data_IF_776495456285
#
_entry.id   IF_776495456285
#
_cell.length_a   1.000
_cell.length_b   1.000
_cell.length_c   1.000
_cell.angle_alpha   90.00
_cell.angle_beta   90.00
_cell.angle_gamma   90.00
#
_symmetry.space_group_name_H-M   'P 1'
#
loop_
_entity.id
_entity.type
_entity.pdbx_description
1 polymer ?
#
# COMPACT_ATOMS: atom_id res chain seq x y z
N UNK A 1 -11.41 -21.70 11.69
CA UNK A 1 -12.13 -20.38 11.32
C UNK A 1 -13.71 -21.11 11.74
N UNK A 2 -14.45 -19.50 11.94
CA UNK A 2 -15.72 -19.65 12.78
C UNK A 2 -16.89 -20.20 12.05
N UNK A 3 -16.69 -20.91 10.70
CA UNK A 3 -17.46 -21.50 9.82
C UNK A 3 -19.12 -21.03 10.16
N UNK A 4 -18.78 -19.61 9.79
CA UNK A 4 -19.52 -18.47 8.64
C UNK A 4 -19.57 -18.29 7.81
N UNK A 5 -20.67 -18.42 6.64
CA UNK A 5 -20.66 -18.01 5.53
C UNK A 5 -20.10 -16.72 5.06
N UNK A 6 -19.38 -16.61 4.11
CA UNK A 6 -19.38 -15.06 3.86
C UNK A 6 -19.68 -14.25 2.68
N UNK A 7 -20.71 -13.23 3.08
CA UNK A 7 -21.44 -13.09 1.79
C UNK A 7 -20.45 -11.69 1.11
N UNK A 8 -20.02 -11.63 0.34
CA UNK A 8 -18.96 -10.63 -0.35
C UNK A 8 -20.04 -9.91 -1.03
N UNK A 9 -20.11 -8.23 -1.08
CA UNK A 9 -20.93 -7.62 -1.82
C UNK A 9 -20.13 -6.76 -2.50
N UNK A 10 -20.52 -5.83 -3.68
CA UNK A 10 -19.59 -5.20 -4.74
C UNK A 10 -18.72 -4.21 -4.18
N UNK A 11 -17.61 -4.00 -4.53
CA UNK A 11 -16.99 -2.93 -4.51
C UNK A 11 -17.43 -1.94 -5.07
N UNK A 12 -18.14 -0.86 -4.91
CA UNK A 12 -18.69 -0.14 -5.81
C UNK A 12 -18.52 1.60 -5.43
N UNK A 13 -16.87 1.62 -6.19
CA UNK A 13 -16.15 2.88 -5.30
C UNK A 13 -16.42 4.06 -6.09
N UNK A 14 -16.99 3.76 -7.51
CA UNK A 14 -17.42 4.96 -8.53
C UNK A 14 -18.56 5.67 -8.11
N UNK A 15 -19.86 4.66 -7.68
CA UNK A 15 -20.57 5.53 -7.13
C UNK A 15 -20.91 5.75 -5.19
N UNK A 16 -20.13 5.51 -4.68
CA UNK A 16 -19.44 5.79 -3.27
C UNK A 16 -18.48 7.28 -3.60
N UNK A 17 -17.83 7.47 -4.30
CA UNK A 17 -16.46 8.61 -4.78
C UNK A 17 -18.13 9.55 -5.29
N UNK A 18 -18.98 9.19 -5.78
CA UNK A 18 -20.41 10.35 -6.56
C UNK A 18 -21.30 10.37 -5.36
N UNK A 19 -21.80 9.65 -4.33
CA UNK A 19 -21.87 9.66 -3.53
C UNK A 19 -21.63 11.02 -2.21
N UNK A 20 -20.38 10.48 -2.10
CA UNK A 20 -19.49 11.76 -1.15
C UNK A 20 -18.62 13.42 -1.81
N UNK A 21 -18.94 13.42 -2.84
CA UNK A 21 -18.97 14.43 -3.33
C UNK A 21 -19.17 15.64 -2.93
N UNK A 22 -18.28 16.98 -2.62
CA UNK A 22 -18.55 18.21 -1.52
C UNK A 22 -17.88 18.02 -0.23
N UNK A 23 -18.02 16.73 0.45
CA UNK A 23 -17.80 16.09 1.51
C UNK A 23 -16.72 15.76 1.94
N UNK A 24 -15.69 15.87 0.72
CA UNK A 24 -14.41 15.24 0.82
C UNK A 24 -13.18 16.23 1.67
N UNK A 25 -13.95 17.07 2.70
CA UNK A 25 -12.63 17.49 3.60
C UNK A 25 -12.98 17.73 5.26
N UNK A 26 -14.90 16.69 4.89
CA UNK A 26 -15.51 16.25 6.27
C UNK A 26 -14.60 15.67 7.32
N UNK A 27 -14.85 16.21 8.63
CA UNK A 27 -13.61 15.24 9.48
C UNK A 27 -14.45 13.98 9.98
N UNK A 28 -13.50 13.16 10.28
CA UNK A 28 -13.86 11.71 10.72
C UNK A 28 -15.18 12.09 12.18
N UNK A 29 -15.90 11.42 11.57
CA UNK A 29 -17.51 11.59 12.88
C UNK A 29 -18.11 12.50 11.98
N UNK A 30 -17.70 13.13 10.84
CA UNK A 30 -18.68 14.56 9.82
C UNK A 30 -19.64 13.54 9.48
N UNK A 31 -20.40 14.42 8.65
CA UNK A 31 -21.57 14.33 7.07
C UNK A 31 -20.57 13.22 6.06
N UNK A 32 -19.29 12.89 5.92
CA UNK A 32 -19.29 12.04 4.84
C UNK A 32 -19.27 10.97 5.62
N UNK A 33 -19.31 10.70 6.79
CA UNK A 33 -19.21 9.10 7.30
C UNK A 33 -20.63 8.32 7.56
N UNK A 34 -21.51 9.53 7.66
CA UNK A 34 -23.29 9.11 7.37
C UNK A 34 -23.55 8.62 6.56
N UNK A 35 -22.85 9.28 5.22
CA UNK A 35 -22.82 8.85 3.75
C UNK A 35 -22.91 7.36 3.82
N UNK A 36 -21.36 7.20 4.26
CA UNK A 36 -20.85 5.71 3.94
C UNK A 36 -20.95 4.22 4.89
N UNK A 37 -21.63 5.14 5.77
CA UNK A 37 -22.62 3.98 6.89
C UNK A 37 -23.56 3.60 5.91
N UNK A 38 -24.62 4.59 5.90
CA UNK A 38 -26.16 4.25 5.40
C UNK A 38 -25.94 3.78 4.04
N UNK A 39 -25.42 3.83 3.17
CA UNK A 39 -25.10 3.10 2.07
C UNK A 39 -24.43 1.50 2.38
N UNK A 40 -23.58 1.24 3.18
CA UNK A 40 -23.21 -0.13 3.68
C UNK A 40 -24.75 -0.78 4.29
N UNK A 41 -24.85 -0.18 5.70
CA UNK A 41 -26.10 -0.80 6.42
C UNK A 41 -28.02 -1.11 5.46
N UNK A 42 -27.66 0.16 4.16
CA UNK A 42 -28.55 -0.40 3.89
C UNK A 42 -28.61 -1.96 2.80
N UNK A 43 -27.68 -2.52 2.11
CA UNK A 43 -27.18 -3.09 1.70
C UNK A 43 -27.00 -4.13 2.21
N UNK A 44 -26.43 -4.59 3.65
CA UNK A 44 -26.95 -5.15 4.72
C UNK A 44 -28.27 -5.71 4.87
N UNK A 45 -28.90 -4.32 5.29
CA UNK A 45 -30.28 -4.70 5.50
C UNK A 45 -31.27 -5.44 4.37
N UNK A 46 -31.01 -4.76 3.12
CA UNK A 46 -31.39 -5.62 2.43
C UNK A 46 -31.79 -7.43 2.30
N UNK A 47 -30.15 -7.45 1.95
CA UNK A 47 -29.65 -8.80 2.23
C UNK A 47 -30.51 -9.65 3.31
N UNK A 48 -30.01 -9.20 4.36
CA UNK A 48 -30.63 -9.73 5.60
C UNK A 48 -32.29 -9.95 5.19
N UNK A 49 -32.57 -8.97 5.08
CA UNK A 49 -34.39 -9.11 4.62
C UNK A 49 -34.99 -10.17 3.56
N UNK A 50 -33.47 -10.13 2.51
CA UNK A 50 -33.62 -11.27 1.85
C UNK A 50 -33.98 -12.93 1.74
N UNK A 51 -32.59 -12.85 2.82
CA UNK A 51 -32.47 -13.91 3.24
C UNK A 51 -33.22 -14.45 4.35
N UNK A 52 -34.40 -14.08 4.86
CA UNK A 52 -35.71 -14.30 5.97
C UNK A 52 -34.81 -13.86 7.12
N UNK A 53 -33.70 -12.99 7.36
CA UNK A 53 -33.03 -13.03 8.84
C UNK A 53 -34.06 -11.66 9.53
N UNK A 54 -33.94 -12.10 10.53
CA UNK A 54 -34.65 -10.91 12.03
C UNK A 54 -33.86 -9.87 12.01
N UNK A 55 -32.59 -9.97 12.17
CA UNK A 55 -32.14 -9.52 12.90
C UNK A 55 -30.14 -8.51 12.25
N UNK A 56 -30.23 -7.50 12.20
CA UNK A 56 -28.24 -7.43 11.69
C UNK A 56 -28.07 -6.58 12.59
N UNK A 57 -27.00 -6.44 12.56
CA UNK A 57 -25.60 -5.76 13.41
C UNK A 57 -24.51 -5.15 12.62
N UNK A 58 -23.39 -4.24 13.14
CA UNK A 58 -22.43 -4.16 12.65
C UNK A 58 -20.80 -4.29 13.16
N UNK A 59 -19.82 -4.38 12.83
CA UNK A 59 -18.55 -4.14 13.44
C UNK A 59 -18.20 -2.60 13.80
N UNK A 60 -18.74 -1.80 13.17
CA UNK A 60 -18.72 -0.59 13.39
C UNK A 60 -18.86 0.00 15.05
N UNK A 61 -19.76 -0.91 15.33
CA UNK A 61 -20.45 -0.48 17.11
C UNK A 61 -19.35 -1.06 18.00
N UNK A 62 -18.09 -1.56 17.55
CA UNK A 62 -16.92 -1.83 18.38
C UNK A 62 -15.85 -0.52 18.12
N UNK A 63 -16.05 0.24 17.02
CA UNK A 63 -14.94 1.34 17.04
C UNK A 63 -15.03 2.11 17.78
N UNK A 64 -14.54 3.04 18.37
CA UNK A 64 -14.10 4.58 19.10
C UNK A 64 -14.06 5.27 17.85
N UNK A 65 -13.82 5.23 17.33
CA UNK A 65 -14.09 6.08 15.70
C UNK A 65 -15.12 7.11 15.20
N UNK A 66 -16.20 6.05 15.57
CA UNK A 66 -17.65 5.45 15.48
C UNK A 66 -18.22 6.35 16.14
N UNK A 67 -19.77 7.17 15.72
CA UNK A 67 -20.48 7.80 16.70
C UNK A 67 -21.57 6.39 16.85
N UNK A 68 -21.75 6.06 17.68
CA UNK A 68 -23.14 4.73 17.92
C UNK A 68 -24.08 5.34 18.02
N UNK A 69 -24.33 6.63 18.17
CA UNK A 69 -25.79 7.44 18.03
C UNK A 69 -25.92 7.60 16.49
N UNK A 70 -25.12 8.11 15.51
CA UNK A 70 -25.36 7.81 14.20
C UNK A 70 -25.86 6.75 14.03
N UNK A 71 -25.03 5.38 14.06
CA UNK A 71 -25.00 3.94 13.76
C UNK A 71 -26.54 4.16 14.15
N UNK A 72 -26.59 4.15 15.58
CA UNK A 72 -27.71 3.56 15.99
C UNK A 72 -29.49 4.04 14.80
N UNK A 73 -29.15 5.19 14.76
CA UNK A 73 -30.16 6.22 13.77
C UNK A 73 -30.41 5.60 12.35
N UNK A 74 -29.39 5.30 12.37
CA UNK A 74 -29.07 4.40 10.79
C UNK A 74 -29.68 3.31 10.24
N UNK A 75 -29.26 2.46 11.42
CA UNK A 75 -29.77 1.05 11.58
C UNK A 75 -31.40 0.75 11.67
N UNK A 76 -31.95 1.85 12.74
CA UNK A 76 -32.98 1.97 13.10
C UNK A 76 -33.94 2.37 11.95
N UNK A 77 -33.37 2.86 10.73
CA UNK A 77 -34.28 3.58 10.17
C UNK A 77 -34.24 2.90 8.87
N UNK A 78 -33.36 1.94 9.15
CA UNK A 78 -33.42 0.75 7.66
C UNK A 78 -33.82 -0.25 8.28
N UNK A 79 -33.86 -0.57 9.43
CA UNK A 79 -34.49 -2.38 10.30
C UNK A 79 -36.27 -1.85 10.07
N UNK A 80 -37.01 -0.25 10.11
CA UNK A 80 -38.25 0.08 9.66
C UNK A 80 -38.30 -0.17 8.60
N UNK A 81 -37.62 -0.04 7.54
CA UNK A 81 -38.10 0.08 5.94
C UNK A 81 -38.29 -1.15 5.56
N UNK A 82 -37.27 -2.60 5.77
CA UNK A 82 -37.21 -3.31 5.74
C UNK A 82 -37.74 -4.95 6.35
N UNK A 83 -38.09 -4.32 8.08
CA UNK A 83 -39.00 -4.99 8.62
C UNK A 83 -38.66 -6.10 9.53
N UNK A 84 -37.27 -5.14 9.81
CA UNK A 84 -36.23 -6.53 10.18
C UNK A 84 -35.81 -5.28 11.72
N UNK A 85 -34.94 -6.31 12.58
CA UNK A 85 -34.65 -5.16 13.77
C UNK A 85 -32.78 -5.11 13.55
N UNK A 86 -32.51 -3.55 14.60
CA UNK A 86 -30.97 -3.43 14.20
C UNK A 86 -31.10 -3.50 15.55
N UNK A 87 -29.38 -4.09 15.38
CA UNK A 87 -29.10 -4.51 16.95
C UNK A 87 -27.97 -3.80 17.50
N UNK A 88 -27.28 -2.65 18.12
CA UNK A 88 -26.96 -1.95 18.90
C UNK A 88 -26.18 -2.34 19.73
N UNK A 89 -25.38 -2.80 20.50
CA UNK A 89 -24.81 -3.11 21.70
C UNK A 89 -23.65 -2.24 21.60
N UNK A 90 -23.12 -1.08 22.84
CA UNK A 90 -22.33 -0.85 22.81
C UNK A 90 -21.00 -2.01 23.23
N UNK A 91 -20.33 -2.24 22.19
CA UNK A 91 -19.49 -3.41 22.45
C UNK A 91 -18.17 -2.59 23.13
N UNK A 92 -17.68 -1.39 23.21
CA UNK A 92 -16.95 -0.50 24.20
C UNK A 92 -16.81 -0.28 25.60
N UNK A 93 -18.07 -0.54 25.93
CA UNK A 93 -18.05 -0.66 27.65
C UNK A 93 -17.61 -1.89 27.94
N UNK A 94 -17.29 -1.70 29.32
CA UNK A 94 -16.93 -2.54 30.62
C UNK A 94 -15.24 -3.48 30.43
N UNK A 95 -14.44 -2.63 29.59
CA UNK A 95 -13.54 -2.88 28.88
C UNK A 95 -13.51 -3.53 27.48
N UNK A 96 -14.45 -4.01 27.03
CA UNK A 96 -14.75 -4.76 25.57
C UNK A 96 -13.65 -4.60 24.57
N UNK A 97 -13.27 -3.06 24.08
CA UNK A 97 -12.16 -2.42 23.79
C UNK A 97 -11.07 -3.14 23.81
N UNK A 98 -10.16 -3.62 25.18
CA UNK A 98 -9.95 -4.27 25.33
C UNK A 98 -9.66 -5.77 25.52
N UNK A 99 -10.51 -6.37 25.46
CA UNK A 99 -10.88 -7.68 25.23
C UNK A 99 -10.89 -7.57 24.04
N UNK A 100 -10.89 -6.90 23.07
CA UNK A 100 -10.98 -7.08 21.31
C UNK A 100 -9.68 -6.96 20.93
N UNK A 101 -8.76 -5.94 21.55
CA UNK A 101 -7.25 -6.02 21.53
C UNK A 101 -6.32 -7.30 21.73
N UNK A 102 -6.87 -7.69 22.99
CA UNK A 102 -6.50 -9.18 23.48
C UNK A 102 -6.81 -10.45 23.06
N UNK A 103 -7.76 -10.48 21.99
CA UNK A 103 -8.30 -11.39 20.70
C UNK A 103 -7.52 -11.19 19.90
N UNK A 104 -7.92 -10.16 19.56
CA UNK A 104 -6.50 -9.64 17.82
C UNK A 104 -5.21 -10.42 17.85
N UNK A 105 -4.92 -9.90 18.78
CA UNK A 105 -3.58 -10.20 19.07
C UNK A 105 -3.16 -11.68 19.08
N UNK A 106 -4.35 -12.39 20.09
CA UNK A 106 -4.42 -14.04 20.27
C UNK A 106 -4.28 -14.68 18.59
N UNK A 107 -5.54 -14.23 18.29
CA UNK A 107 -5.89 -14.83 16.64
C UNK A 107 -5.03 -14.14 15.67
N UNK A 108 -3.62 -13.48 16.04
CA UNK A 108 -2.79 -12.77 15.05
C UNK A 108 -3.22 -12.21 14.14
N UNK A 109 -4.34 -11.68 14.42
CA UNK A 109 -5.57 -10.51 13.34
C UNK A 109 -4.38 -9.14 12.41
N UNK A 110 -4.44 -8.56 11.35
CA UNK A 110 -3.98 -7.73 11.22
C UNK A 110 -4.91 -6.56 11.52
N UNK A 111 -4.00 -5.48 11.95
CA UNK A 111 -5.05 -4.68 12.53
C UNK A 111 -4.85 -3.40 11.49
N UNK A 112 -5.81 -2.56 10.90
CA UNK A 112 -6.23 -1.24 10.11
C UNK A 112 -5.71 -0.05 11.09
N UNK A 113 -5.17 0.87 11.23
CA UNK A 113 -4.97 1.74 11.92
C UNK A 113 -5.87 3.00 11.20
N UNK A 114 -6.41 3.14 10.31
CA UNK A 114 -7.07 3.57 9.29
C UNK A 114 -8.56 3.64 9.04
N UNK A 115 -9.21 4.27 9.01
CA UNK A 115 -11.12 3.70 9.06
C UNK A 115 -11.52 2.85 7.06
N UNK A 116 -10.02 3.06 6.38
CA UNK A 116 -10.18 2.78 5.06
C UNK A 116 -10.91 3.63 4.04
N UNK A 117 -11.32 4.72 4.52
CA UNK A 117 -12.04 6.19 3.35
C UNK A 117 -10.86 6.48 3.19
N UNK A 118 -10.43 7.11 1.24
CA UNK A 118 -9.18 7.61 1.23
C UNK A 118 -9.10 8.92 1.72
N UNK A 119 -10.13 9.64 1.72
CA UNK A 119 -9.91 11.19 2.66
C UNK A 119 -9.58 11.66 3.91
N UNK A 120 -10.16 10.19 4.84
CA UNK A 120 -9.79 9.98 6.02
C UNK A 120 -8.22 9.68 6.36
N UNK A 121 -7.84 8.81 5.49
CA UNK A 121 -6.76 8.33 5.57
C UNK A 121 -5.57 9.64 5.10
N UNK A 122 -6.05 10.07 3.85
CA UNK A 122 -4.84 11.10 3.80
C UNK A 122 -5.06 12.58 4.71
N UNK A 123 -6.21 12.82 5.41
CA UNK A 123 -6.14 13.61 6.29
C UNK A 123 -5.37 13.13 7.86
N UNK A 124 -5.51 11.72 7.78
CA UNK A 124 -4.47 11.09 9.11
C UNK A 124 -2.94 10.87 8.88
N UNK A 125 -2.52 10.85 7.43
CA UNK A 125 -1.08 10.61 7.12
C UNK A 125 -0.09 12.02 6.94
N UNK A 126 -1.05 12.86 6.52
CA UNK A 126 -0.60 14.92 6.55
C UNK A 126 -0.74 14.83 7.53
N UNK A 127 -1.34 14.69 8.90
CA UNK A 127 -1.12 15.02 9.90
C UNK A 127 0.24 14.38 10.51
N UNK A 128 0.79 13.30 10.20
CA UNK A 128 1.45 12.20 10.99
C UNK A 128 2.73 12.73 10.56
N UNK A 129 2.83 13.41 8.96
CA UNK A 129 4.15 13.45 8.00
C UNK A 129 4.22 12.78 7.66
N UNK A 130 3.59 11.07 7.13
CA UNK A 130 3.73 9.96 6.52
C UNK A 130 2.94 9.87 5.40
N UNK A 131 3.59 9.00 4.20
CA UNK A 131 3.10 9.18 2.90
C UNK A 131 2.07 7.90 3.48
N UNK A 132 0.69 8.43 2.11
CA UNK A 132 -0.47 7.72 2.46
C UNK A 132 0.21 6.17 1.43
N UNK A 133 1.05 5.65 1.31
CA UNK A 133 1.47 4.42 0.58
C UNK A 133 0.39 3.42 0.47
N UNK A 134 -0.56 3.46 1.29
CA UNK A 134 -1.87 2.46 1.13
C UNK A 134 -2.51 2.28 -0.35
N UNK A 135 -2.42 3.92 -0.86
CA UNK A 135 -2.80 4.20 -1.68
C UNK A 135 -2.36 4.29 -3.13
N UNK A 136 -1.42 3.95 -3.29
CA UNK A 136 -0.06 3.50 -4.40
C UNK A 136 -0.32 2.18 -5.19
N UNK A 137 0.02 2.34 -6.54
CA UNK A 137 -0.02 1.13 -7.13
C UNK A 137 0.84 1.10 -7.78
N UNK A 138 2.21 0.26 -8.19
CA UNK A 138 3.02 0.60 -9.36
C UNK A 138 2.40 0.32 -10.33
N UNK A 139 3.34 1.14 -11.50
CA UNK A 139 3.05 0.82 -13.35
C UNK A 139 3.68 -0.73 -13.46
N UNK A 140 4.42 -1.07 -12.67
CA UNK A 140 4.79 -2.56 -12.82
C UNK A 140 3.59 -3.38 -11.97
N UNK A 141 2.89 -3.60 -11.06
CA UNK A 141 2.49 -4.09 -10.69
C UNK A 141 3.09 -4.97 -9.44
N UNK A 142 4.79 -4.31 -9.13
CA UNK A 142 5.86 -5.20 -8.53
C UNK A 142 5.11 -4.61 -6.66
N UNK A 143 4.62 -5.68 -6.29
CA UNK A 143 4.61 -5.99 -4.64
C UNK A 143 5.79 -5.05 -4.11
N UNK A 144 5.52 -3.99 -3.56
CA UNK A 144 6.38 -2.74 -2.67
C UNK A 144 6.42 -3.51 -1.06
N UNK A 145 7.62 -3.67 -0.75
CA UNK A 145 7.29 -3.49 0.59
C UNK A 145 6.70 -2.81 1.82
N UNK A 146 5.92 -3.34 2.54
CA UNK A 146 4.75 -2.89 3.36
C UNK A 146 3.39 -2.46 2.67
N UNK A 147 3.34 -2.90 0.88
CA UNK A 147 2.01 -2.46 0.10
C UNK A 147 1.25 -3.32 1.22
N UNK A 148 -0.65 -3.32 0.59
CA UNK A 148 -0.99 -4.14 0.77
C UNK A 148 -1.39 -5.54 0.30
N UNK A 149 -0.72 -5.62 -1.01
CA UNK A 149 -0.15 -6.62 -1.46
C UNK A 149 0.99 -7.77 -0.94
N UNK A 150 1.85 -7.03 0.08
CA UNK A 150 2.78 -7.57 0.90
C UNK A 150 2.13 -8.19 2.00
N UNK A 151 1.03 -7.69 2.46
CA UNK A 151 0.67 -8.10 3.86
C UNK A 151 -0.20 -9.04 3.16
N UNK A 152 -0.93 -9.33 2.46
CA UNK A 152 -1.84 -9.84 1.94
C UNK A 152 -0.64 -11.55 1.95
N UNK A 153 0.44 -11.68 0.76
CA UNK A 153 1.24 -12.60 1.25
C UNK A 153 1.26 -13.12 2.10
N UNK A 154 2.17 -12.15 3.67
CA UNK A 154 2.31 -12.26 4.33
C UNK A 154 1.51 -13.02 5.49
N UNK A 155 -0.24 -12.66 5.34
CA UNK A 155 -1.05 -13.09 6.11
C UNK A 155 -1.76 -15.02 5.03
N UNK A 156 -1.39 -14.88 3.84
CA UNK A 156 -1.59 -16.16 3.31
C UNK A 156 -0.41 -17.12 4.07
N UNK A 157 1.07 -16.64 3.93
CA UNK A 157 1.87 -17.71 4.17
C UNK A 157 1.56 -18.00 5.77
N UNK A 158 0.98 -17.02 6.73
CA UNK A 158 0.73 -17.69 7.92
C UNK A 158 -0.32 -18.33 8.16
N UNK A 159 -1.27 -18.31 7.31
CA UNK A 159 -2.94 -19.12 7.16
C UNK A 159 -2.48 -20.64 6.80
N UNK A 160 -0.86 -20.67 5.88
CA UNK A 160 -0.21 -22.22 4.92
C UNK A 160 0.24 -22.86 6.62
N UNK A 161 1.05 -22.17 7.84
CA UNK A 161 1.36 -22.68 8.86
C UNK A 161 0.26 -22.89 9.57
N UNK A 162 -0.26 -22.30 9.93
CA UNK A 162 -1.81 -22.54 10.97
C UNK A 162 -2.51 -23.97 10.65
N UNK A 163 -2.37 -24.35 8.48
CA UNK A 163 -2.90 -25.28 8.27
C UNK A 163 -2.03 -26.74 8.75
N UNK A 164 -0.53 -25.91 7.86
CA UNK A 164 0.33 -27.18 8.31
C UNK A 164 0.79 -27.79 9.89
N UNK A 165 0.07 -27.13 10.93
CA UNK A 165 0.21 -26.98 12.45
C UNK A 165 1.34 -26.47 13.05
N UNK A 166 1.86 -25.57 12.32
CA UNK A 166 3.55 -25.22 12.30
C UNK A 166 3.47 -23.86 13.58
N UNK A 167 4.84 -24.12 14.36
CA UNK A 167 4.57 -22.26 15.30
C UNK A 167 4.85 -21.40 14.28
N UNK A 168 4.42 -20.16 14.94
CA UNK A 168 5.27 -19.18 13.85
C UNK A 168 4.98 -17.67 15.39
N UNK A 169 5.64 -16.61 14.93
CA UNK A 169 5.48 -15.50 15.54
C UNK A 169 5.76 -14.18 14.69
N UNK A 170 4.24 -13.41 14.44
CA UNK A 170 4.50 -12.31 13.53
C UNK A 170 5.16 -11.34 14.84
N UNK A 171 6.32 -10.54 14.16
CA UNK A 171 7.04 -9.47 14.87
C UNK A 171 7.69 -8.21 13.90
N UNK A 172 7.28 -7.16 14.80
CA UNK A 172 7.94 -5.95 13.95
C UNK A 172 9.29 -5.49 13.53
N UNK A 173 9.60 -5.13 12.35
CA UNK A 173 11.04 -4.75 12.26
C UNK A 173 10.97 -3.50 11.61
N UNK A 174 11.91 -2.44 12.12
CA UNK A 174 12.21 -1.11 11.33
C UNK A 174 12.39 -1.17 9.93
N UNK A 175 12.45 -0.54 8.96
CA UNK A 175 13.39 -0.54 7.85
C UNK A 175 13.44 0.98 7.01
N UNK A 176 14.17 0.47 6.35
CA UNK A 176 14.20 2.02 5.72
C UNK A 176 13.22 1.77 4.18
N UNK A 177 11.95 2.50 4.02
CA UNK A 177 11.19 2.15 3.21
C UNK A 177 11.26 3.02 1.88
N UNK A 178 10.91 3.02 0.26
CA UNK A 178 11.09 3.24 -0.32
C UNK A 178 9.78 3.42 -1.34
N UNK A 179 9.18 4.56 -1.82
CA UNK A 179 8.30 4.87 -3.13
C UNK A 179 8.63 5.93 -3.86
N UNK A 180 8.89 5.46 -5.57
CA UNK A 180 9.19 6.28 -6.34
C UNK A 180 7.33 6.56 -6.81
N UNK A 181 7.68 8.24 -6.61
CA UNK A 181 6.34 8.98 -7.01
C UNK A 181 6.09 8.72 -8.90
N UNK A 182 7.50 9.07 -9.52
CA UNK A 182 7.68 9.53 -11.17
C UNK A 182 9.14 9.58 -11.18
N UNK A 183 9.47 9.21 -12.46
CA UNK A 183 10.77 9.30 -12.93
C UNK A 183 10.70 9.77 -14.58
N UNK A 184 11.63 11.00 -14.83
CA UNK A 184 11.65 11.03 -16.39
C UNK A 184 13.33 11.53 -16.56
N UNK A 185 13.57 10.70 -17.83
CA UNK A 185 14.99 10.97 -18.19
C UNK A 185 14.68 11.45 -20.28
N UNK A 186 15.31 12.61 -19.97
CA UNK A 186 15.25 13.44 -21.21
C UNK A 186 16.49 13.48 -22.18
N UNK A 187 16.63 13.19 -23.01
CA UNK A 187 17.71 14.23 -23.66
C UNK A 187 17.24 14.51 -24.81
N UNK A 188 17.80 16.14 -25.21
CA UNK A 188 17.08 16.91 -26.14
C UNK A 188 15.99 17.01 -26.23
N UNK A 189 15.89 17.51 -25.27
CA UNK A 189 14.03 17.45 -24.62
C UNK A 189 13.07 16.77 -25.48
N UNK A 190 13.32 15.61 -25.27
CA UNK A 190 12.84 13.97 -26.14
C UNK A 190 12.73 13.48 -24.58
N UNK A 191 11.62 12.62 -24.35
CA UNK A 191 11.71 11.38 -23.19
C UNK A 191 12.41 10.09 -23.52
N UNK A 192 13.17 9.19 -22.87
CA UNK A 192 13.99 8.35 -23.11
C UNK A 192 13.19 7.09 -22.10
N UNK A 193 12.93 6.09 -22.59
CA UNK A 193 12.92 4.76 -21.71
C UNK A 193 14.07 4.64 -20.40
N UNK A 194 14.04 5.10 -19.32
CA UNK A 194 14.85 4.79 -18.45
C UNK A 194 13.77 4.05 -16.57
N UNK A 195 14.88 2.88 -16.28
CA UNK A 195 13.79 2.21 -15.17
C UNK A 195 14.86 2.89 -14.11
N UNK A 196 14.58 3.23 -12.65
CA UNK A 196 14.90 3.18 -11.81
C UNK A 196 15.09 2.79 -10.63
N UNK A 197 16.52 1.95 -10.59
CA UNK A 197 16.30 0.51 -9.51
C UNK A 197 15.94 1.50 -7.97
N UNK A 198 15.28 0.43 -7.17
CA UNK A 198 14.59 0.29 -5.92
C UNK A 198 15.48 1.60 -4.94
N UNK A 199 15.53 2.10 -4.06
CA UNK A 199 16.25 3.08 -3.41
C UNK A 199 16.96 4.40 -3.76
N UNK A 200 17.15 4.65 -5.15
CA UNK A 200 16.80 5.78 -5.64
C UNK A 200 16.69 6.84 -5.01
N UNK A 201 16.91 7.89 -5.02
CA UNK A 201 16.90 9.05 -4.69
C UNK A 201 17.72 10.31 -5.78
N UNK A 202 17.54 11.71 -5.65
CA UNK A 202 17.69 12.91 -6.37
C UNK A 202 17.85 13.58 -5.26
N UNK A 203 18.64 14.57 -4.85
CA UNK A 203 17.99 15.50 -3.74
C UNK A 203 17.52 16.82 -3.62
N UNK A 204 17.68 16.97 -5.71
CA UNK A 204 17.01 18.23 -5.90
C UNK A 204 16.10 17.00 -7.02
N UNK A 205 14.25 17.27 -6.87
CA UNK A 205 13.87 16.65 -8.34
C UNK A 205 13.87 17.32 -9.42
N UNK A 206 15.51 17.86 -9.65
CA UNK A 206 15.51 18.07 -11.00
C UNK A 206 17.13 18.03 -11.53
N UNK A 207 17.84 17.09 -11.99
CA UNK A 207 19.31 17.58 -12.48
C UNK A 207 19.45 17.21 -13.90
N UNK A 208 20.48 18.06 -13.85
CA UNK A 208 21.25 18.46 -15.40
C UNK A 208 22.74 18.26 -15.78
N UNK A 209 22.89 16.75 -15.89
CA UNK A 209 24.28 16.66 -16.52
C UNK A 209 24.76 16.06 -17.69
N UNK A 210 26.24 15.33 -17.62
CA UNK A 210 26.32 14.68 -18.85
C UNK A 210 26.91 13.28 -17.83
N UNK A 211 27.16 12.20 -18.57
CA UNK A 211 28.21 11.03 -18.14
C UNK A 211 29.21 11.27 -18.74
N UNK A 212 30.34 10.88 -17.62
CA UNK A 212 31.97 11.02 -17.98
C UNK A 212 32.72 10.07 -17.52
N UNK A 213 32.43 9.04 -16.79
CA UNK A 213 32.98 8.18 -15.75
C UNK A 213 32.43 7.36 -15.84
N UNK A 214 33.30 6.43 -16.22
CA UNK A 214 32.95 4.31 -16.25
C UNK A 214 33.95 3.73 -15.61
N UNK A 215 33.05 3.29 -14.36
CA UNK A 215 33.76 2.16 -13.36
C UNK A 215 33.09 1.02 -13.39
N UNK A 216 34.24 -0.31 -14.00
CA UNK A 216 33.30 -1.29 -14.48
C UNK A 216 32.16 -1.46 -14.78
N UNK A 217 31.18 -1.78 -15.01
CA UNK A 217 29.23 -1.85 -15.51
C UNK A 217 28.52 -0.39 -15.02
N UNK A 218 29.19 0.30 -13.96
CA UNK A 218 28.75 1.81 -14.09
C UNK A 218 29.31 2.49 -14.58
N UNK A 219 28.45 3.63 -15.02
CA UNK A 219 28.63 4.92 -16.09
C UNK A 219 28.40 5.82 -14.82
N UNK A 220 29.04 7.40 -14.29
CA UNK A 220 29.03 7.76 -13.64
C UNK A 220 28.02 9.23 -14.12
N UNK A 221 27.50 10.07 -13.97
CA UNK A 221 26.92 11.38 -14.53
C UNK A 221 28.09 12.47 -13.57
N UNK A 222 28.46 13.82 -13.87
CA UNK A 222 28.99 14.25 -13.06
C UNK A 222 28.65 15.44 -12.19
N UNK A 223 27.49 15.18 -11.66
CA UNK A 223 26.46 15.70 -10.77
C UNK A 223 25.37 14.99 -10.07
N UNK A 224 25.14 14.91 -9.02
CA UNK A 224 24.17 14.34 -8.30
C UNK A 224 24.23 12.94 -7.70
N UNK A 225 25.69 12.51 -7.84
CA UNK A 225 25.76 11.03 -7.91
C UNK A 225 25.20 10.35 -8.63
N UNK A 226 24.35 10.64 -9.70
CA UNK A 226 24.08 9.76 -10.69
C UNK A 226 24.73 8.46 -11.43
N UNK A 227 24.35 7.52 -11.53
CA UNK A 227 24.72 6.27 -12.02
C UNK A 227 23.95 5.42 -13.54
N UNK A 228 24.34 5.07 -14.12
CA UNK A 228 23.73 4.37 -15.55
C UNK A 228 24.65 2.96 -15.61
N UNK A 229 23.50 1.90 -15.78
CA UNK A 229 23.97 0.49 -16.37
C UNK A 229 23.15 0.27 -17.66
N UNK A 230 23.41 -0.23 -18.58
CA UNK A 230 22.56 -0.51 -19.60
C UNK A 230 21.64 -1.84 -19.66
N UNK A 231 20.53 -2.12 -20.06
CA UNK A 231 19.72 -3.14 -19.93
C UNK A 231 20.18 -4.72 -20.59
N UNK A 232 21.46 -4.70 -21.20
CA UNK A 232 22.24 -5.87 -21.23
C UNK A 232 22.46 -6.38 -19.70
N UNK A 233 23.55 -5.21 -18.99
CA UNK A 233 24.04 -4.96 -17.79
C UNK A 233 22.78 -5.54 -16.46
N UNK A 234 21.86 -5.18 -16.95
CA UNK A 234 20.65 -5.53 -15.77
C UNK A 234 19.96 -6.61 -16.03
N UNK A 235 20.36 -7.09 -17.35
CA UNK A 235 19.65 -8.78 -17.91
C UNK A 235 20.62 -9.53 -16.71
N UNK A 236 21.67 -9.39 -17.13
CA UNK A 236 23.60 -10.35 -16.52
C UNK A 236 23.21 -10.52 -15.51
N UNK A 237 22.73 -9.42 -13.96
CA UNK A 237 23.06 -9.16 -12.85
C UNK A 237 21.71 -9.62 -12.52
N UNK A 238 20.59 -9.70 -13.18
CA UNK A 238 18.75 -10.13 -12.68
C UNK A 238 18.71 -11.11 -12.92
N UNK A 239 19.54 -12.10 -13.98
CA UNK A 239 18.70 -13.10 -14.60
C UNK A 239 17.89 -13.18 -15.29
N UNK A 240 17.82 -11.93 -16.06
CA UNK A 240 16.47 -11.84 -17.32
C UNK A 240 16.67 -11.94 -18.51
N UNK A 241 16.08 -11.39 -18.75
CA UNK A 241 15.90 -11.35 -20.65
C UNK A 241 14.67 -10.19 -21.48
N UNK A 242 14.89 -9.48 -20.90
CA UNK A 242 13.66 -8.58 -21.38
C UNK A 242 14.81 -7.61 -22.37
N UNK A 243 13.59 -7.34 -23.42
CA UNK A 243 14.30 -7.25 -24.85
C UNK A 243 14.01 -5.37 -24.82
N UNK A 244 13.46 -4.72 -24.38
CA UNK A 244 13.88 -3.67 -23.83
C UNK A 244 13.22 -2.69 -22.68
N UNK A 245 13.55 -2.13 -22.04
CA UNK A 245 13.50 -0.81 -21.16
C UNK A 245 12.35 -0.85 -20.46
N UNK A 246 11.11 -0.40 -21.25
CA UNK A 246 10.29 -0.44 -21.39
C UNK A 246 9.04 -1.66 -21.05
N UNK A 247 9.57 -3.10 -21.16
CA UNK A 247 8.88 -4.10 -20.74
C UNK A 247 9.35 -4.21 -19.21
N UNK A 248 10.80 -3.76 -18.97
CA UNK A 248 11.40 -3.77 -17.41
C UNK A 248 10.78 -2.60 -16.62
N UNK A 249 9.98 -1.82 -17.71
CA UNK A 249 9.73 -0.19 -16.50
C UNK A 249 8.15 -0.94 -16.37
N UNK A 250 7.00 -1.86 -17.15
CA UNK A 250 5.57 -2.29 -17.25
C UNK A 250 5.51 -3.55 -15.94
N UNK A 251 6.89 -4.34 -16.48
CA UNK A 251 6.95 -5.78 -15.40
C UNK A 251 8.24 -6.42 -15.18
N UNK A 252 8.61 -5.54 -14.39
CA UNK A 252 9.27 -4.82 -13.64
C UNK A 252 9.33 -6.52 -12.72
N UNK A 253 10.71 -6.83 -12.18
CA UNK A 253 11.07 -8.25 -11.27
C UNK A 253 10.19 -8.30 -9.87
N UNK A 254 10.67 -8.78 -8.54
CA UNK A 254 10.25 -8.66 -7.27
C UNK A 254 11.10 -7.85 -6.79
N UNK A 255 10.79 -6.71 -6.17
CA UNK A 255 11.82 -5.92 -5.13
C UNK A 255 12.83 -6.75 -4.78
N UNK A 256 12.98 -7.32 -4.04
CA UNK A 256 14.23 -7.73 -3.69
C UNK A 256 15.45 -8.77 -4.78
N UNK A 257 14.75 -8.47 -5.98
CA UNK A 257 15.59 -9.36 -6.92
C UNK A 257 16.16 -7.92 -7.31
N UNK A 258 15.34 -6.77 -7.71
CA UNK A 258 16.31 -5.68 -7.82
C UNK A 258 16.66 -4.82 -6.42
N UNK A 259 16.73 -5.18 -5.35
CA UNK A 259 17.63 -5.10 -4.40
C UNK A 259 18.98 -5.59 -4.76
N UNK A 260 18.72 -7.03 -4.72
CA UNK A 260 19.85 -7.99 -5.45
C UNK A 260 20.83 -7.02 -6.46
N UNK A 261 20.31 -7.02 -7.48
CA UNK A 261 20.60 -6.16 -8.83
C UNK A 261 21.79 -4.89 -8.10
N UNK A 262 21.49 -3.99 -7.29
CA UNK A 262 21.67 -3.00 -6.83
C UNK A 262 22.87 -3.38 -6.09
N UNK A 263 22.63 -4.15 -4.77
CA UNK A 263 23.69 -4.39 -4.57
C UNK A 263 24.96 -5.11 -4.38
N UNK A 264 25.16 -5.88 -6.05
CA UNK A 264 25.79 -6.52 -6.65
C UNK A 264 26.47 -4.99 -7.77
N UNK A 265 25.92 -4.15 -8.28
CA UNK A 265 26.52 -3.09 -8.72
C UNK A 265 27.54 -2.52 -7.48
N UNK A 266 26.79 -2.02 -6.59
CA UNK A 266 27.52 -1.13 -5.44
C UNK A 266 28.32 -1.53 -4.42
N UNK A 267 29.03 -1.27 -3.98
CA UNK A 267 30.01 -1.44 -2.79
C UNK A 267 29.53 -1.36 -1.52
N UNK A 268 28.61 0.16 -1.48
CA UNK A 268 27.76 0.83 -0.13
C UNK A 268 26.33 0.25 0.03
N UNK A 269 25.86 -1.00 0.92
CA UNK A 269 24.72 -1.09 0.81
C UNK A 269 23.75 -0.16 1.36
N UNK A 270 23.82 1.05 1.91
CA UNK A 270 23.44 2.39 2.23
C UNK A 270 23.47 3.62 1.27
N UNK A 271 23.89 3.39 0.40
CA UNK A 271 23.95 4.53 -0.93
C UNK A 271 22.88 4.69 -1.36
N UNK A 272 22.47 5.49 -1.77
CA UNK A 272 21.05 5.87 -1.92
C UNK A 272 20.94 6.63 -3.27
N UNK A 273 22.03 6.97 -4.38
CA UNK A 273 22.40 7.19 -5.33
C UNK A 273 21.28 6.86 -6.51
N UNK A 274 20.73 7.84 -7.23
CA UNK A 274 19.84 6.99 -8.27
C UNK A 274 21.27 6.16 -9.22
N UNK A 275 20.38 4.91 -9.86
CA UNK A 275 20.89 4.07 -10.48
C UNK A 275 19.85 4.17 -11.64
N UNK A 276 19.91 4.22 -12.90
CA UNK A 276 18.67 4.31 -13.70
C UNK A 276 18.94 2.73 -15.14
N UNK A 277 18.51 2.21 -15.10
CA UNK A 277 18.76 0.97 -16.40
C UNK A 277 18.11 1.96 -17.63
N UNK A 278 18.97 1.86 -18.78
CA UNK A 278 18.74 2.40 -20.18
C UNK A 278 19.18 1.58 -21.32
N UNK A 279 18.58 1.91 -22.44
CA UNK A 279 19.20 1.37 -23.20
C UNK A 279 20.45 1.27 -24.05
N UNK A 280 20.85 2.21 -24.32
CA UNK A 280 22.38 3.09 -24.41
C UNK A 280 22.59 3.90 -23.31
N UNK A 281 24.15 4.34 -23.30
CA UNK A 281 24.18 5.26 -22.55
C UNK A 281 24.42 6.36 -22.94
N UNK A 282 23.71 7.52 -22.31
CA UNK A 282 23.78 8.80 -23.09
C UNK A 282 24.99 9.30 -23.05
N UNK A 283 25.38 9.84 -24.46
CA UNK A 283 26.56 10.76 -24.24
C UNK A 283 26.92 11.96 -24.80
N UNK A 284 25.23 12.40 -24.69
CA UNK A 284 24.68 13.58 -24.60
C UNK A 284 24.33 14.11 -23.06
N UNK A 285 24.47 15.64 -23.07
CA UNK A 285 24.13 16.10 -21.96
C UNK A 285 22.47 15.90 -21.84
N UNK A 286 22.09 15.73 -20.80
CA UNK A 286 20.60 14.83 -20.09
C UNK A 286 20.28 15.68 -18.93
N UNK A 287 18.71 15.59 -18.86
CA UNK A 287 18.08 15.95 -17.76
C UNK A 287 17.31 15.23 -17.19
N UNK A 288 17.38 14.65 -16.00
CA UNK A 288 16.43 14.17 -14.93
C UNK A 288 15.23 14.89 -14.01
N UNK A 289 14.34 14.17 -14.69
CA UNK A 289 12.85 15.05 -13.07
C UNK A 289 12.93 13.11 -12.42
N UNK A 290 12.94 13.71 -11.31
CA UNK A 290 12.74 12.62 -9.90
C UNK A 290 12.38 12.56 -8.84
N UNK A 291 11.23 11.65 -8.32
CA UNK A 291 10.83 12.03 -7.12
C UNK A 291 10.41 10.51 -6.69
N UNK A 292 11.05 10.75 -5.29
CA UNK A 292 10.96 9.45 -4.62
C UNK A 292 11.11 9.46 -2.88
N UNK A 293 10.22 9.16 -2.47
CA UNK A 293 10.52 9.30 -0.85
C UNK A 293 11.08 8.01 -0.29
N UNK A 294 12.21 8.61 0.37
CA UNK A 294 12.28 7.58 1.53
C UNK A 294 12.33 7.93 2.74
N UNK A 295 11.74 7.23 3.47
CA UNK A 295 11.21 7.15 5.44
C UNK A 295 11.42 6.13 5.74
N UNK A 296 11.59 6.19 7.21
CA UNK A 296 11.14 4.79 8.11
C UNK A 296 10.24 4.61 8.23
N UNK A 297 10.09 3.47 8.23
CA UNK A 297 8.63 2.36 8.38
C UNK A 297 9.01 1.19 9.27
N UNK A 298 7.74 0.67 9.62
CA UNK A 298 7.76 -0.35 9.92
C UNK A 298 6.87 -1.61 9.49
N UNK A 299 7.75 -2.84 9.06
CA UNK A 299 6.83 -3.59 8.71
C UNK A 299 6.67 -5.17 9.59
N UNK A 300 5.81 -6.18 9.00
CA UNK A 300 5.10 -7.21 9.81
C UNK A 300 6.35 -8.31 8.88
N UNK A 301 7.03 -9.20 9.90
CA UNK A 301 7.40 -10.14 9.42
C UNK A 301 6.88 -11.76 10.15
N UNK A 302 6.88 -13.00 9.09
CA UNK A 302 6.76 -13.98 9.87
C UNK A 302 7.99 -14.74 10.03
N UNK A 303 7.81 -15.32 10.94
CA UNK A 303 9.43 -15.57 12.04
C UNK A 303 8.24 -17.54 11.97
N UNK A 304 9.21 -18.45 11.19
CA UNK A 304 8.49 -20.08 11.91
C UNK A 304 9.34 -20.43 13.07
N UNK A 305 8.72 -20.79 14.27
CA UNK A 305 9.76 -21.40 15.47
C UNK A 305 9.63 -22.66 15.10
N UNK A 306 10.67 -23.31 14.69
CA UNK A 306 11.82 -24.10 15.16
C UNK A 306 11.37 -25.05 16.36
#
# INVERSE_FOLDING_TARGET
MLNIELLEGDYDVDNWLKAVRGFENEPEKGERCAICFDRRFEVTAEQAAKMGEKTFTSTLLTSPKKSLEQLKVAGDALAKKFNIEFLAPDYRKASGTQEQNILAKADALYRQDYCGCLYALNIQRDSQDRLADELFSPLSQQIQPESIEARIELYEKRWKLEDDNKLYKIVKERFLNWRQMHGLLRIKKQTIPAHFLPLSTLKNEYTRGKVDTQVGDLHYMNRDEVKFITLDTYNKFAQTNYSNVNELIYDSPTFEKELKVRHQLISNPYDLSSILVVETIPLQKLEIVYKSHIYEDVKEVLLEIS
#
